data_IF_722793380567
#
_entry.id   IF_722793380567
#
_cell.length_a   1.000
_cell.length_b   1.000
_cell.length_c   1.000
_cell.angle_alpha   90.00
_cell.angle_beta   90.00
_cell.angle_gamma   90.00
#
_symmetry.space_group_name_H-M   'P 1'
#
loop_
_entity.id
_entity.type
_entity.pdbx_description
1 polymer ?
#
# COMPACT_ATOMS: atom_id res chain seq x y z
N UNK A 1 -21.11 25.70 -1.69
CA UNK A 1 -20.46 24.69 -1.89
C UNK A 1 -19.22 25.11 -2.14
N UNK A 2 -17.89 24.93 -1.49
CA UNK A 2 -16.51 25.60 -1.86
C UNK A 2 -16.55 24.96 -3.38
N UNK A 3 -15.96 25.88 -4.06
CA UNK A 3 -15.64 25.52 -5.47
C UNK A 3 -14.69 24.41 -5.76
N UNK A 4 -15.10 23.46 -6.47
CA UNK A 4 -14.23 22.13 -6.32
C UNK A 4 -12.88 22.85 -7.13
N UNK A 5 -11.64 22.43 -6.64
CA UNK A 5 -10.54 22.65 -6.91
C UNK A 5 -10.21 21.68 -8.59
N UNK A 6 -9.76 22.20 -9.29
CA UNK A 6 -9.28 21.24 -10.63
C UNK A 6 -8.13 20.40 -10.49
N UNK A 7 -8.19 19.40 -10.65
CA UNK A 7 -7.06 18.52 -10.23
C UNK A 7 -6.24 18.56 -11.48
N UNK A 8 -4.95 18.43 -11.22
CA UNK A 8 -3.90 19.14 -12.49
C UNK A 8 -3.42 17.43 -12.52
N UNK A 9 -3.20 16.55 -11.39
CA UNK A 9 -2.38 15.53 -11.50
C UNK A 9 -3.06 14.79 -10.72
N UNK A 10 -2.81 13.39 -10.47
CA UNK A 10 -2.78 12.36 -9.53
C UNK A 10 -1.78 11.48 -9.25
N UNK A 11 -1.37 11.43 -8.28
CA UNK A 11 -0.04 10.52 -8.18
C UNK A 11 -0.13 9.48 -6.78
N UNK A 12 0.49 7.95 -7.36
CA UNK A 12 0.41 6.90 -6.36
C UNK A 12 1.57 6.85 -5.48
N UNK A 13 1.97 6.41 -4.65
CA UNK A 13 3.34 6.28 -4.17
C UNK A 13 3.15 4.94 -3.19
N UNK A 14 4.18 4.43 -2.75
CA UNK A 14 4.22 3.44 -1.32
C UNK A 14 5.65 3.76 -0.68
N UNK A 15 5.36 4.31 0.43
CA UNK A 15 6.04 4.68 1.20
C UNK A 15 5.86 3.96 2.90
N UNK A 16 6.95 4.17 3.21
CA UNK A 16 7.14 3.59 4.72
C UNK A 16 6.11 4.17 5.80
N UNK A 17 5.27 3.59 6.34
CA UNK A 17 4.67 4.32 7.50
C UNK A 17 5.17 4.99 8.65
N UNK A 18 4.74 6.36 8.87
CA UNK A 18 5.87 7.26 9.67
C UNK A 18 7.22 7.62 9.48
N UNK A 19 7.87 7.04 8.41
CA UNK A 19 9.23 7.34 7.83
C UNK A 19 9.07 8.16 6.07
N UNK A 20 7.83 8.94 5.81
CA UNK A 20 8.38 9.63 4.85
C UNK A 20 9.42 10.64 4.69
N UNK A 21 9.88 10.41 3.52
CA UNK A 21 11.12 11.84 3.71
C UNK A 21 11.34 12.22 2.39
N UNK A 22 11.66 13.59 2.09
CA UNK A 22 11.71 14.24 0.70
C UNK A 22 12.48 13.72 -0.31
N UNK A 23 13.24 12.54 -0.16
CA UNK A 23 13.51 11.87 -1.23
C UNK A 23 13.34 11.39 -1.65
N UNK A 24 13.68 10.64 -2.90
CA UNK A 24 12.87 9.55 -4.08
C UNK A 24 11.69 8.47 -2.85
N UNK A 25 11.23 7.93 -3.45
CA UNK A 25 10.02 8.54 -4.30
C UNK A 25 9.38 9.79 -3.84
N UNK A 26 9.10 10.34 -3.11
CA UNK A 26 8.05 11.55 -2.69
C UNK A 26 9.22 12.57 -3.91
N UNK A 27 10.11 12.91 -3.14
CA UNK A 27 10.95 13.86 -4.07
C UNK A 27 10.54 13.77 -5.65
N UNK A 28 10.80 12.65 -6.08
CA UNK A 28 10.49 12.75 -7.33
C UNK A 28 9.10 12.62 -8.26
N UNK A 29 8.22 12.03 -7.64
CA UNK A 29 6.89 12.28 -7.84
C UNK A 29 6.28 13.22 -7.99
N UNK A 30 6.60 14.18 -6.53
CA UNK A 30 5.73 15.35 -6.16
C UNK A 30 6.33 16.59 -6.93
N UNK A 31 7.95 16.88 -6.64
CA UNK A 31 8.67 17.63 -7.51
C UNK A 31 8.09 18.35 -8.88
N UNK A 32 7.92 17.81 -9.85
CA UNK A 32 7.77 18.23 -10.79
C UNK A 32 5.91 18.89 -11.11
N UNK A 33 5.40 19.20 -9.63
CA UNK A 33 3.85 19.54 -9.54
C UNK A 33 3.96 20.39 -8.74
N UNK A 34 5.39 20.90 -8.12
CA UNK A 34 5.39 22.12 -7.23
C UNK A 34 4.77 22.41 -6.00
N UNK A 35 4.19 21.73 -5.33
CA UNK A 35 3.60 20.39 -4.18
C UNK A 35 4.71 20.75 -3.23
N UNK A 36 4.47 21.50 -2.07
CA UNK A 36 5.37 20.97 -0.77
C UNK A 36 5.84 19.98 0.03
N UNK A 37 6.77 19.48 -0.71
CA UNK A 37 6.99 18.22 -0.33
C UNK A 37 7.40 17.62 1.38
N UNK A 38 7.52 18.68 1.86
CA UNK A 38 7.73 18.71 3.54
C UNK A 38 6.37 18.59 4.18
N UNK A 39 5.33 19.63 3.74
CA UNK A 39 4.55 19.50 3.88
C UNK A 39 3.41 17.69 4.13
N UNK A 40 3.62 17.53 3.09
CA UNK A 40 3.39 16.27 2.79
C UNK A 40 4.06 15.41 3.55
N UNK A 41 5.08 15.35 3.60
CA UNK A 41 6.14 14.17 4.49
C UNK A 41 5.16 14.05 6.09
N UNK A 42 5.01 15.52 6.68
CA UNK A 42 4.68 15.93 8.23
C UNK A 42 3.19 15.39 8.17
N UNK A 43 2.65 15.36 7.06
CA UNK A 43 0.73 14.91 7.21
C UNK A 43 0.53 13.42 6.63
N UNK A 44 1.47 12.79 5.77
CA UNK A 44 1.53 11.98 6.01
C UNK A 44 1.88 10.80 7.45
N UNK A 45 3.50 11.24 7.87
CA UNK A 45 3.78 10.78 9.11
C UNK A 45 2.59 10.81 10.05
N UNK A 46 2.42 11.71 10.36
CA UNK A 46 1.24 11.94 11.67
C UNK A 46 0.27 11.18 11.33
N UNK A 47 -0.45 10.41 9.74
CA UNK A 47 -1.37 9.59 9.63
C UNK A 47 -1.12 8.35 10.05
N UNK A 48 0.01 8.12 9.17
CA UNK A 48 0.58 6.48 9.64
C UNK A 48 1.65 6.56 10.74
N UNK A 49 1.59 7.44 12.17
CA UNK A 49 2.69 6.39 13.12
C UNK A 49 2.00 5.88 13.37
N UNK A 50 0.99 5.25 14.00
CA UNK A 50 0.20 3.96 14.22
C UNK A 50 0.41 2.79 13.49
N UNK A 51 0.70 2.48 12.23
CA UNK A 51 0.83 1.94 11.27
C UNK A 51 2.44 1.77 11.04
N UNK A 52 3.59 2.09 11.71
CA UNK A 52 4.67 2.31 11.74
C UNK A 52 5.50 0.65 11.36
N UNK A 53 6.81 0.61 10.46
CA UNK A 53 6.66 -0.50 10.37
C UNK A 53 6.01 -1.30 9.01
N UNK A 54 5.28 -0.92 8.36
CA UNK A 54 4.36 -1.43 6.96
C UNK A 54 4.95 -0.26 6.05
N UNK A 55 4.64 -0.74 5.19
CA UNK A 55 4.56 -0.10 3.54
C UNK A 55 3.21 0.20 3.94
N UNK A 56 2.78 1.47 3.48
CA UNK A 56 1.44 2.27 3.19
C UNK A 56 1.32 3.10 1.80
N UNK A 57 0.45 2.34 0.92
CA UNK A 57 0.44 3.26 -0.46
C UNK A 57 -0.61 4.67 0.02
N UNK A 58 0.17 5.17 -0.55
CA UNK A 58 -0.52 6.86 -0.66
C UNK A 58 -0.74 7.47 -1.51
N UNK A 59 -2.51 7.67 -2.13
CA UNK A 59 -2.82 8.71 -3.38
C UNK A 59 -3.07 9.74 -3.08
N UNK A 60 -1.97 10.54 -3.65
CA UNK A 60 -1.94 11.95 -3.88
C UNK A 60 -2.64 12.64 -5.13
N UNK A 61 -3.32 13.58 -4.51
CA UNK A 61 -4.63 14.22 -5.69
C UNK A 61 -3.70 15.63 -5.56
N UNK A 62 -3.29 16.41 -6.44
CA UNK A 62 -2.29 17.62 -6.66
C UNK A 62 -3.50 18.59 -7.38
N UNK A 63 -4.00 19.62 -7.28
CA UNK A 63 -4.50 20.54 -7.83
C UNK A 63 -4.06 22.10 -8.23
N UNK A 64 -4.33 22.30 -9.42
CA UNK A 64 -3.63 23.25 -9.95
C UNK A 64 -3.33 24.57 -9.05
N UNK A 65 -3.85 25.16 -7.88
CA UNK A 65 -3.32 25.47 -7.08
C UNK A 65 -1.75 25.64 -6.34
N UNK A 66 -1.28 24.08 -6.48
CA UNK A 66 -0.37 23.29 -5.83
C UNK A 66 -0.52 23.09 -4.25
N UNK A 67 -2.13 23.26 -3.70
CA UNK A 67 -2.38 22.31 -3.14
C UNK A 67 -2.34 20.64 -3.31
N UNK A 68 -2.47 20.00 -2.00
CA UNK A 68 -2.80 18.92 -2.33
C UNK A 68 -3.98 18.07 -1.06
N UNK A 69 -4.28 16.92 -2.03
CA UNK A 69 -4.97 16.01 -0.72
C UNK A 69 -4.52 14.51 -0.91
N UNK A 70 -4.68 14.02 0.05
CA UNK A 70 -4.27 12.22 0.14
C UNK A 70 -4.68 11.45 0.98
N UNK A 71 -4.98 10.34 0.67
CA UNK A 71 -5.30 9.43 0.87
C UNK A 71 -4.63 8.05 1.34
N UNK A 72 -4.78 7.42 2.42
CA UNK A 72 -3.36 6.75 3.09
C UNK A 72 -4.57 4.98 2.62
N UNK A 73 -4.17 4.15 1.53
CA UNK A 73 -4.86 2.54 2.13
C UNK A 73 -3.95 1.96 3.02
N UNK A 74 -5.07 0.55 2.71
CA UNK A 74 -4.22 -0.75 3.59
C UNK A 74 -3.03 -1.28 3.10
N UNK A 75 -1.83 -1.45 3.83
CA UNK A 75 -1.08 -2.15 3.07
C UNK A 75 -0.83 -3.02 2.05
N UNK A 76 0.19 -3.03 1.03
CA UNK A 76 0.03 -4.21 -0.04
C UNK A 76 -0.48 -5.59 0.38
N UNK A 77 -1.16 -6.29 -0.21
CA UNK A 77 -1.03 -7.96 0.10
C UNK A 77 0.03 -8.48 -0.10
N UNK A 78 0.75 -7.83 -1.19
CA UNK A 78 2.28 -8.32 -1.35
C UNK A 78 3.32 -8.54 0.07
N UNK A 79 3.11 -7.30 0.61
CA UNK A 79 3.91 -6.86 1.95
C UNK A 79 3.14 -7.57 3.28
N UNK A 80 1.53 -7.63 3.35
CA UNK A 80 1.15 -8.58 4.19
C UNK A 80 1.69 -10.13 4.33
N UNK A 81 1.56 -10.61 3.15
CA UNK A 81 2.12 -11.73 3.01
C UNK A 81 3.46 -12.31 3.22
N UNK A 82 4.53 -11.24 2.92
CA UNK A 82 5.87 -11.32 2.91
C UNK A 82 6.09 -11.34 4.39
N UNK A 83 5.35 -10.30 5.22
CA UNK A 83 5.56 -10.50 6.99
C UNK A 83 4.73 -11.46 7.40
N UNK A 84 4.38 -11.99 7.28
CA UNK A 84 3.37 -13.81 7.37
C UNK A 84 3.91 -14.94 7.60
N UNK A 85 4.42 -14.81 6.16
CA UNK A 85 5.60 -15.32 5.84
C UNK A 85 6.83 -15.90 6.67
N UNK A 86 7.15 -14.59 6.68
CA UNK A 86 8.51 -14.11 7.30
C UNK A 86 9.68 -14.16 6.30
N UNK A 87 9.39 -13.84 5.02
CA UNK A 87 9.97 -13.49 3.73
C UNK A 87 10.33 -12.28 3.35
N UNK A 88 11.79 -11.91 3.27
CA UNK A 88 12.56 -10.49 2.88
C UNK A 88 11.52 -9.70 1.04
N UNK A 89 11.92 -11.42 0.74
CA UNK A 89 11.50 -11.19 -0.59
C UNK A 89 10.70 -12.29 -1.63
N UNK A 90 9.78 -12.30 -2.65
CA UNK A 90 9.22 -13.25 -3.42
C UNK A 90 9.93 -13.94 -4.47
N UNK A 91 9.39 -14.90 -4.48
CA UNK A 91 9.95 -16.27 -5.74
C UNK A 91 10.13 -15.11 -6.70
N UNK A 92 11.20 -15.39 -7.76
CA UNK A 92 10.94 -14.76 -9.09
C UNK A 92 10.37 -15.86 -10.23
N UNK A 93 10.44 -17.15 -9.85
CA UNK A 93 9.96 -18.05 -10.50
C UNK A 93 8.52 -18.53 -9.91
N UNK A 94 7.55 -18.15 -9.54
CA UNK A 94 6.86 -18.57 -8.77
C UNK A 94 5.90 -19.43 -9.07
N UNK A 95 5.82 -19.96 -9.97
CA UNK A 95 5.13 -21.66 -10.37
C UNK A 95 6.38 -23.15 -10.39
N UNK A 96 7.70 -22.58 -10.18
CA UNK A 96 8.53 -23.57 -10.16
C UNK A 96 9.08 -23.37 -8.37
N UNK A 97 9.16 -22.48 -7.70
CA UNK A 97 10.47 -22.09 -6.72
C UNK A 97 9.08 -21.79 -5.61
N UNK A 98 9.03 -22.30 -4.70
CA UNK A 98 8.00 -22.42 -3.69
C UNK A 98 9.04 -21.37 -2.55
N UNK A 99 8.35 -20.15 -2.14
CA UNK A 99 10.07 -19.62 -1.15
C UNK A 99 9.03 -19.35 0.34
N UNK A 100 7.39 -20.15 0.25
CA UNK A 100 6.99 -19.90 2.20
C UNK A 100 5.92 -20.62 1.61
N UNK A 101 5.43 -20.50 2.95
CA UNK A 101 3.94 -21.28 2.87
C UNK A 101 3.01 -20.01 4.15
N UNK A 102 1.69 -20.08 3.91
CA UNK A 102 0.27 -20.06 4.99
C UNK A 102 -0.47 -20.46 5.08
N UNK A 103 -1.01 -20.69 6.84
CA UNK A 103 -1.75 -20.92 6.93
C UNK A 103 -2.84 -20.31 6.78
N UNK A 104 -4.27 -20.94 6.59
CA UNK A 104 -5.72 -20.38 6.53
C UNK A 104 -5.61 -19.49 7.47
N UNK A 105 -5.03 -19.24 8.54
CA UNK A 105 -5.83 -18.19 9.47
C UNK A 105 -4.66 -17.20 9.16
N UNK A 106 -3.70 -17.21 9.05
CA UNK A 106 -2.72 -16.10 8.24
C UNK A 106 -3.52 -15.36 6.98
N UNK A 107 -3.89 -16.22 6.24
CA UNK A 107 -4.56 -15.74 4.97
C UNK A 107 -5.85 -14.91 5.47
N UNK A 108 -6.83 -15.61 6.53
CA UNK A 108 -7.64 -14.78 7.10
C UNK A 108 -7.57 -13.43 7.16
N UNK A 109 -6.07 -13.58 8.12
CA UNK A 109 -6.20 -12.36 8.80
C UNK A 109 -5.61 -11.12 7.68
N UNK A 110 -4.57 -11.55 6.79
CA UNK A 110 -4.31 -10.65 5.87
C UNK A 110 -5.63 -10.02 5.32
N UNK A 111 -7.02 -11.07 4.77
CA UNK A 111 -7.83 -10.88 4.18
C UNK A 111 -8.81 -9.95 5.02
N UNK A 112 -8.88 -10.16 5.83
CA UNK A 112 -9.41 -8.91 7.27
C UNK A 112 -9.15 -7.45 7.35
N UNK A 113 -7.70 -7.40 6.92
CA UNK A 113 -6.69 -6.23 6.90
C UNK A 113 -7.18 -5.65 5.41
N UNK A 114 -7.07 -6.04 4.71
CA UNK A 114 -7.54 -5.69 3.17
C UNK A 114 -8.70 -5.66 2.68
N UNK A 115 -9.69 -6.03 3.74
CA UNK A 115 -11.18 -6.05 2.94
C UNK A 115 -11.38 -4.36 2.62
N UNK A 116 -11.18 -4.03 3.27
CA UNK A 116 -12.08 -2.23 3.25
C UNK A 116 -11.73 -2.08 1.92
N UNK A 117 -9.91 -1.88 1.64
CA UNK A 117 -9.99 -1.86 -0.16
C UNK A 117 -10.30 -2.59 -1.20
N UNK A 118 -11.10 -3.85 -1.07
CA UNK A 118 -11.10 -5.03 -1.69
C UNK A 118 -12.83 -4.94 -1.71
N UNK A 119 -13.12 -5.61 -3.40
CA UNK A 119 -14.52 -5.61 -3.88
C UNK A 119 -14.83 -7.05 -3.65
N UNK A 120 -14.21 -7.59 -2.36
CA UNK A 120 -14.96 -8.85 -1.69
C UNK A 120 -16.41 -8.78 -1.28
N UNK A 121 -17.09 -9.32 -1.17
CA UNK A 121 -18.83 -9.12 -0.80
C UNK A 121 -18.55 -10.09 1.39
N UNK A 122 -17.49 -10.80 1.29
CA UNK A 122 -17.22 -11.50 2.15
C UNK A 122 -15.62 -11.92 2.68
N UNK A 123 -15.49 -12.09 3.68
CA UNK A 123 -14.01 -13.04 4.43
C UNK A 123 -13.60 -13.88 3.27
N UNK A 124 -14.24 -14.94 2.80
CA UNK A 124 -14.15 -16.46 2.09
C UNK A 124 -13.81 -15.48 0.49
N UNK A 125 -14.23 -14.77 0.06
CA UNK A 125 -13.86 -14.39 -1.14
C UNK A 125 -12.47 -13.48 -1.18
N UNK A 126 -12.54 -12.88 -0.21
CA UNK A 126 -11.34 -12.11 0.21
C UNK A 126 -10.02 -12.86 0.12
N UNK A 127 -10.11 -14.64 1.11
CA UNK A 127 -9.07 -14.91 1.31
C UNK A 127 -8.55 -15.68 -0.08
N UNK A 128 -9.41 -15.73 -1.05
CA UNK A 128 -9.36 -16.36 -2.61
C UNK A 128 -8.69 -15.40 -3.21
N UNK A 129 -8.83 -14.14 -3.25
CA UNK A 129 -7.91 -12.79 -3.16
C UNK A 129 -6.54 -12.85 -3.22
N UNK A 130 -6.46 -12.91 -2.10
CA UNK A 130 -5.01 -13.11 -1.18
C UNK A 130 -3.97 -13.96 -1.59
N UNK A 131 -5.39 -15.27 -1.62
CA UNK A 131 -4.77 -16.42 -1.66
C UNK A 131 -3.72 -16.37 -3.39
N UNK A 132 -4.78 -15.58 -4.36
CA UNK A 132 -3.99 -15.67 -5.83
C UNK A 132 -2.73 -14.92 -5.89
N UNK A 133 -2.80 -13.88 -4.71
CA UNK A 133 -1.52 -12.87 -4.34
C UNK A 133 -0.30 -13.93 -3.89
N UNK A 134 -0.65 -14.37 -3.06
CA UNK A 134 0.46 -15.66 -2.50
C UNK A 134 1.01 -16.28 -3.56
N UNK A 135 -0.06 -16.94 -4.24
CA UNK A 135 0.34 -18.15 -5.21
C UNK A 135 1.48 -17.58 -6.57
N UNK A 136 0.76 -16.09 -6.73
CA UNK A 136 2.07 -15.46 -8.08
C UNK A 136 3.44 -14.92 -7.54
N UNK A 137 3.63 -15.03 -5.83
CA UNK A 137 4.99 -14.71 -5.51
C UNK A 137 5.31 -16.15 -4.91
N UNK A 138 5.17 -16.97 -4.84
CA UNK A 138 5.87 -18.04 -4.93
C UNK A 138 5.50 -18.96 -3.23
N UNK A 139 4.22 -18.71 -2.72
CA UNK A 139 3.96 -18.68 -1.29
C UNK A 139 2.60 -19.67 -1.55
N UNK A 140 2.74 -21.02 -0.70
CA UNK A 140 1.50 -21.67 -0.69
C UNK A 140 0.70 -21.60 0.29
N UNK A 141 -0.40 -21.63 -0.04
CA UNK A 141 -1.25 -21.52 1.15
C UNK A 141 -2.20 -23.11 1.33
N UNK A 142 -2.72 -23.33 2.78
CA UNK A 142 -3.24 -24.26 3.13
C UNK A 142 -5.23 -24.46 2.72
#
# INVERSE_FOLDING_TARGET
MPPKKKIAALVKVQLQAGSATPAPPVGTALGPHGVNIMDFCKAYNAQTESMRGNVIPVEITIYEDRSFDFITKTPPAAELIKKAAGLSKGSGVPHKDKVGKLTKDQVREIAATKLPDLNANDIDAAMKIVEGTARSMGVTTD
#
